data_IF_711696096379
#
_entry.id   IF_711696096379
#
_cell.length_a   1.000
_cell.length_b   1.000
_cell.length_c   1.000
_cell.angle_alpha   90.00
_cell.angle_beta   90.00
_cell.angle_gamma   90.00
#
_symmetry.space_group_name_H-M   'P 1'
#
loop_
_entity.id
_entity.type
_entity.pdbx_description
1 polymer ?
#
# COMPACT_ATOMS: atom_id res chain seq x y z
N UNK A 1 27.53 26.38 31.01
CA UNK A 1 26.73 24.88 31.67
C UNK A 1 26.43 25.37 30.05
N UNK A 2 27.23 24.82 28.56
CA UNK A 2 26.12 24.51 27.50
C UNK A 2 25.84 23.15 27.36
N UNK A 3 24.24 23.06 27.30
CA UNK A 3 23.44 22.05 27.60
C UNK A 3 23.55 21.49 25.74
N UNK A 4 24.18 20.54 25.35
CA UNK A 4 24.48 19.41 24.30
C UNK A 4 23.21 18.84 23.99
N UNK A 5 22.25 19.41 23.60
CA UNK A 5 21.01 18.64 23.21
C UNK A 5 21.53 17.47 22.01
N UNK A 6 22.06 16.36 22.39
CA UNK A 6 21.53 15.22 21.45
C UNK A 6 20.48 14.65 21.12
N UNK A 7 20.62 15.18 19.64
CA UNK A 7 19.36 14.95 18.48
C UNK A 7 19.13 13.46 18.81
N UNK A 8 18.59 12.95 18.96
CA UNK A 8 17.75 10.74 18.75
C UNK A 8 17.24 11.37 17.77
N UNK A 9 18.03 11.13 16.32
CA UNK A 9 18.03 10.49 14.86
C UNK A 9 16.68 9.55 14.97
N UNK A 10 15.64 9.12 15.15
CA UNK A 10 14.62 8.10 15.07
C UNK A 10 14.89 7.37 13.52
N UNK A 11 15.66 6.72 13.51
CA UNK A 11 15.84 5.67 12.01
C UNK A 11 14.70 5.38 11.44
N UNK A 12 13.49 5.28 10.84
CA UNK A 12 12.71 4.32 10.16
C UNK A 12 13.16 3.87 8.93
N UNK A 13 13.10 2.40 9.71
CA UNK A 13 13.72 1.49 9.04
C UNK A 13 12.40 1.17 7.84
N UNK A 14 12.19 1.21 6.76
CA UNK A 14 10.90 0.91 5.16
C UNK A 14 11.73 -0.32 4.94
N UNK A 15 11.18 -0.98 5.68
CA UNK A 15 11.45 -2.81 4.88
C UNK A 15 9.71 -3.50 4.21
N UNK A 16 10.89 -3.70 3.08
CA UNK A 16 9.60 -4.27 2.58
C UNK A 16 8.78 -5.51 2.81
N UNK A 17 7.78 -5.56 2.47
CA UNK A 17 6.54 -6.66 3.06
C UNK A 17 6.49 -8.12 2.57
N UNK A 18 7.27 -9.23 2.35
CA UNK A 18 7.42 -10.25 2.12
C UNK A 18 6.19 -10.53 1.59
N UNK A 19 5.76 -11.11 0.13
CA UNK A 19 3.97 -11.57 -0.56
C UNK A 19 4.44 -12.43 -1.32
N UNK A 20 3.16 -13.37 -1.42
CA UNK A 20 3.08 -14.04 -3.19
C UNK A 20 2.72 -12.91 -3.46
N UNK A 21 3.45 -13.73 -4.88
CA UNK A 21 2.95 -12.71 -6.16
C UNK A 21 1.80 -13.92 -6.54
N UNK A 22 0.64 -13.81 -7.32
CA UNK A 22 -0.65 -13.96 -7.70
C UNK A 22 -0.68 -13.86 -8.88
N UNK A 23 0.01 -13.70 -9.81
CA UNK A 23 0.19 -13.64 -11.45
C UNK A 23 0.09 -12.39 -11.99
N UNK A 24 1.23 -11.07 -11.28
CA UNK A 24 1.25 -10.09 -11.64
C UNK A 24 2.12 -9.38 -13.71
N UNK A 25 1.74 -9.31 -14.01
CA UNK A 25 2.03 -8.82 -15.82
C UNK A 25 3.19 -7.89 -15.19
N UNK A 26 3.45 -7.00 -14.19
CA UNK A 26 4.53 -5.47 -13.91
C UNK A 26 5.68 -6.56 -13.18
N UNK A 27 6.61 -5.55 -12.96
CA UNK A 27 7.62 -6.48 -12.91
C UNK A 27 8.73 -5.45 -11.03
N UNK A 28 9.25 -5.87 -10.82
CA UNK A 28 9.93 -5.56 -9.49
C UNK A 28 8.90 -4.77 -8.99
N UNK A 29 8.32 -5.62 -8.47
CA UNK A 29 6.72 -5.61 -7.65
C UNK A 29 7.20 -5.31 -5.80
N UNK A 30 6.82 -4.74 -5.62
CA UNK A 30 7.18 -4.14 -3.88
C UNK A 30 6.21 -4.10 -3.21
N UNK A 31 5.95 -4.88 -2.10
CA UNK A 31 4.95 -4.06 -1.23
C UNK A 31 5.82 -3.75 -0.28
N UNK A 32 5.00 -2.44 0.80
CA UNK A 32 5.22 -2.47 2.01
C UNK A 32 3.88 -1.88 2.72
N UNK A 33 3.70 -2.80 3.36
CA UNK A 33 2.51 -2.78 5.06
C UNK A 33 3.39 -2.12 6.27
N UNK A 34 2.80 -0.85 6.44
CA UNK A 34 3.13 -0.47 7.93
C UNK A 34 2.96 -1.37 8.87
N UNK A 35 4.53 -1.31 9.61
CA UNK A 35 4.96 -1.90 10.82
C UNK A 35 5.30 -3.96 10.24
N UNK A 36 4.78 -4.32 9.21
CA UNK A 36 4.76 -5.35 8.47
C UNK A 36 5.75 -5.63 7.75
N UNK A 37 7.25 -6.60 8.04
CA UNK A 37 7.98 -7.35 6.96
C UNK A 37 7.89 -8.60 6.87
N UNK A 38 7.20 -9.78 8.01
CA UNK A 38 7.74 -10.68 7.58
C UNK A 38 5.56 -11.44 7.74
N UNK A 39 5.08 -11.90 7.46
CA UNK A 39 3.43 -12.50 7.23
C UNK A 39 3.73 -13.40 8.70
N UNK A 40 2.26 -13.34 8.89
CA UNK A 40 1.47 -13.02 8.84
C UNK A 40 1.37 -11.76 9.25
N UNK A 41 1.06 -10.62 8.46
CA UNK A 41 0.78 -8.99 9.31
C UNK A 41 -0.43 -9.19 10.33
N UNK A 42 -0.29 -8.72 11.30
CA UNK A 42 -1.39 -8.51 12.35
C UNK A 42 -1.90 -6.94 12.18
N UNK A 43 -3.09 -7.16 11.87
CA UNK A 43 -3.74 -5.64 11.90
C UNK A 43 -4.86 -5.88 12.92
N UNK A 44 -4.47 -4.63 13.34
CA UNK A 44 -5.47 -4.35 14.22
C UNK A 44 -6.84 -4.00 13.92
N UNK A 45 -7.98 -4.47 14.56
CA UNK A 45 -9.05 -3.57 14.02
C UNK A 45 -9.35 -2.26 14.68
N UNK A 46 -9.72 -1.58 13.76
CA UNK A 46 -9.94 0.18 14.29
C UNK A 46 -8.72 1.51 13.48
N UNK A 47 -7.44 0.02 13.46
CA UNK A 47 -6.40 0.82 13.28
C UNK A 47 -6.14 1.36 11.73
N UNK A 48 -5.19 2.26 11.24
CA UNK A 48 -4.97 2.64 9.66
C UNK A 48 -3.67 2.52 10.10
N UNK A 49 -3.61 1.99 8.77
CA UNK A 49 -2.00 1.54 8.22
C UNK A 49 -1.77 2.10 7.07
N UNK A 50 -0.94 2.31 6.49
CA UNK A 50 -0.01 3.62 5.04
C UNK A 50 0.12 1.47 4.63
N UNK A 51 -0.39 1.52 3.26
CA UNK A 51 -0.33 0.00 2.45
C UNK A 51 0.67 1.07 0.94
N UNK A 52 1.72 0.90 0.91
CA UNK A 52 2.74 0.71 -0.18
C UNK A 52 3.01 0.02 -1.23
N UNK A 53 2.19 0.02 -2.85
CA UNK A 53 2.82 -0.94 -3.56
C UNK A 53 3.41 -0.26 -4.68
N UNK A 54 4.87 -0.26 -5.34
CA UNK A 54 5.52 -0.13 -6.37
C UNK A 54 5.94 -1.23 -7.06
N UNK A 55 5.44 -0.78 -8.71
CA UNK A 55 5.70 -1.52 -9.77
C UNK A 55 6.35 -1.23 -11.11
N UNK A 56 7.01 -1.63 -11.79
CA UNK A 56 7.23 -1.21 -12.80
C UNK A 56 6.47 -1.63 -14.03
N UNK A 57 5.25 -0.58 -14.27
CA UNK A 57 4.47 -0.96 -15.51
C UNK A 57 5.07 -1.91 -16.72
N UNK A 58 3.85 -2.33 -17.26
CA UNK A 58 4.16 -3.13 -18.77
C UNK A 58 3.63 -2.30 -19.73
N UNK A 59 2.64 -1.91 -19.35
CA UNK A 59 1.99 -1.27 -20.53
C UNK A 59 1.35 0.39 -19.99
N UNK A 60 1.31 1.65 -20.96
CA UNK A 60 0.56 2.71 -20.76
C UNK A 60 -0.82 2.49 -20.42
N UNK A 61 -1.12 3.07 -19.14
CA UNK A 61 -2.89 3.51 -18.70
C UNK A 61 -3.08 4.03 -18.47
N UNK A 62 -4.39 4.71 -18.92
CA UNK A 62 -5.31 6.01 -18.58
C UNK A 62 -6.17 6.05 -17.16
N UNK A 63 -5.99 4.34 -16.62
CA UNK A 63 -6.74 4.08 -15.52
C UNK A 63 -5.71 3.27 -14.83
N UNK A 64 -5.88 3.15 -13.77
CA UNK A 64 -5.41 2.17 -12.34
C UNK A 64 -6.78 2.10 -11.26
N UNK A 65 -7.26 0.73 -11.14
CA UNK A 65 -8.29 -0.03 -10.49
C UNK A 65 -7.91 -0.71 -9.18
N UNK A 66 -8.35 -1.08 -7.94
CA UNK A 66 -7.60 -1.24 -7.09
C UNK A 66 -8.77 -2.13 -6.89
N UNK A 67 -8.61 -3.68 -6.40
CA UNK A 67 -9.52 -4.87 -5.92
C UNK A 67 -8.70 -4.97 -4.52
N UNK A 68 -9.37 -5.45 -3.39
CA UNK A 68 -8.54 -5.95 -2.46
C UNK A 68 -9.73 -6.62 -1.82
N UNK A 69 -9.43 -7.79 -1.73
CA UNK A 69 -10.08 -8.92 -1.13
C UNK A 69 -9.57 -9.87 -0.04
N UNK A 70 -10.14 -10.17 1.18
CA UNK A 70 -9.80 -10.98 2.39
C UNK A 70 -10.46 -12.52 1.65
N UNK A 71 -9.70 -13.15 2.10
CA UNK A 71 -10.01 -14.75 2.24
C UNK A 71 -10.44 -15.23 3.49
N UNK A 72 -12.02 -15.50 3.68
CA UNK A 72 -11.96 -15.88 4.88
C UNK A 72 -12.63 -17.38 4.51
N UNK A 73 -12.20 -18.23 4.85
CA UNK A 73 -12.49 -19.76 5.18
C UNK A 73 -12.86 -20.42 3.59
N UNK A 74 -11.70 -19.77 2.25
CA UNK A 74 -12.79 -20.13 0.86
C UNK A 74 -13.37 -18.96 0.28
N UNK A 75 -14.15 -17.83 1.27
CA UNK A 75 -14.89 -17.21 0.41
C UNK A 75 -14.20 -15.65 0.28
N UNK A 76 -14.37 -15.25 -0.79
CA UNK A 76 -13.38 -13.74 -0.92
C UNK A 76 -14.42 -12.52 -0.51
N UNK A 77 -14.10 -11.63 0.27
CA UNK A 77 -14.88 -10.91 0.95
C UNK A 77 -14.35 -9.21 0.33
N UNK A 78 -14.92 -8.48 -0.01
CA UNK A 78 -14.23 -7.18 -0.85
C UNK A 78 -14.01 -6.75 0.73
N UNK A 79 -12.92 -6.06 0.37
CA UNK A 79 -12.63 -4.97 1.74
C UNK A 79 -13.38 -3.66 1.10
N UNK A 80 -14.12 -2.94 2.14
CA UNK A 80 -15.23 -2.17 2.39
C UNK A 80 -14.62 -0.97 2.51
N UNK A 81 -14.93 0.32 1.87
CA UNK A 81 -14.30 1.55 2.08
C UNK A 81 -13.13 1.91 1.75
N UNK A 82 -12.79 0.92 0.35
CA UNK A 82 -11.48 1.68 -0.36
C UNK A 82 -12.01 2.53 -1.37
N UNK A 83 -11.40 3.74 -2.24
CA UNK A 83 -11.14 4.03 -3.52
C UNK A 83 -10.99 2.98 -4.29
N UNK A 84 -11.73 2.39 -5.09
CA UNK A 84 -11.00 2.11 -6.14
C UNK A 84 -10.67 2.23 -7.28
N UNK A 85 -10.55 3.48 -7.36
CA UNK A 85 -9.72 4.51 -8.53
C UNK A 85 -8.41 4.80 -7.87
N UNK A 86 -7.54 3.97 -8.41
CA UNK A 86 -5.91 3.85 -7.74
C UNK A 86 -5.46 4.90 -8.67
N UNK A 87 -5.53 5.58 -9.79
CA UNK A 87 -5.14 7.11 -9.87
C UNK A 87 -4.89 8.09 -8.95
N UNK A 88 -5.78 8.44 -8.13
CA UNK A 88 -5.83 9.53 -7.40
C UNK A 88 -5.16 9.24 -5.68
N UNK A 89 -4.21 7.83 -5.63
CA UNK A 89 -3.48 7.79 -4.77
C UNK A 89 -1.96 7.49 -4.93
N UNK A 90 -1.99 7.76 -6.59
CA UNK A 90 -0.18 7.76 -6.67
C UNK A 90 -0.17 8.99 -6.39
N UNK A 91 1.52 8.74 -6.27
CA UNK A 91 2.19 9.43 -5.28
C UNK A 91 2.86 10.43 -6.98
N UNK A 92 2.53 11.92 -7.09
CA UNK A 92 2.98 12.58 -8.53
C UNK A 92 1.98 13.76 -8.96
N UNK A 93 1.02 14.06 -8.32
CA UNK A 93 0.15 15.34 -8.81
C UNK A 93 -1.65 15.24 -8.68
N UNK A 94 -2.00 16.36 -9.03
CA UNK A 94 -3.21 16.33 -9.15
C UNK A 94 -4.16 15.68 -10.14
N UNK A 95 -3.22 15.10 -11.24
CA UNK A 95 -4.29 13.77 -12.52
C UNK A 95 -2.77 13.05 -12.91
N UNK A 96 -2.81 11.50 -12.16
CA UNK A 96 -1.49 10.78 -12.18
C UNK A 96 -1.58 10.28 -13.09
N UNK A 97 -2.38 9.37 -14.09
CA UNK A 97 -2.69 9.02 -15.22
C UNK A 97 -2.86 9.74 -15.97
N UNK A 98 -2.62 9.15 -17.47
CA UNK A 98 -2.07 8.40 -17.66
C UNK A 98 -0.69 7.64 -17.03
N UNK A 99 -0.19 6.77 -17.05
CA UNK A 99 1.03 6.88 -16.90
C UNK A 99 1.83 5.48 -18.15
N UNK A 100 3.22 5.68 -17.81
CA UNK A 100 3.74 5.11 -19.37
C UNK A 100 4.30 4.10 -19.33
N UNK A 101 4.07 2.88 -20.21
CA UNK A 101 5.05 1.37 -20.03
C UNK A 101 6.54 1.90 -19.72
N UNK A 102 6.81 1.03 -19.11
CA UNK A 102 8.08 1.05 -18.25
C UNK A 102 8.78 1.70 -17.26
N UNK A 103 7.51 2.72 -17.08
CA UNK A 103 7.81 4.00 -15.87
C UNK A 103 7.36 2.87 -14.43
N UNK A 104 8.15 3.22 -13.31
CA UNK A 104 7.70 3.04 -11.96
C UNK A 104 6.79 3.88 -11.66
N UNK A 105 5.57 2.83 -11.17
CA UNK A 105 4.79 3.13 -10.36
C UNK A 105 4.41 3.43 -9.01
N UNK A 106 3.88 4.05 -8.02
CA UNK A 106 4.07 3.91 -6.73
C UNK A 106 2.91 4.45 -6.02
N UNK A 107 2.25 3.76 -5.46
CA UNK A 107 0.75 3.69 -5.14
C UNK A 107 0.72 3.71 -3.38
N UNK A 108 0.22 4.73 -3.30
CA UNK A 108 0.10 4.86 -1.55
C UNK A 108 -1.04 4.93 -1.30
N UNK A 109 -1.70 3.79 -0.38
CA UNK A 109 -3.00 4.19 0.19
C UNK A 109 -2.97 3.80 1.87
N UNK A 110 -3.70 5.08 2.21
CA UNK A 110 -4.01 4.76 3.64
C UNK A 110 -5.64 3.87 3.90
N UNK A 111 -5.09 2.41 4.32
CA UNK A 111 -6.47 1.48 4.88
C UNK A 111 -6.98 1.82 5.88
N UNK A 112 -8.06 1.81 6.21
CA UNK A 112 -8.98 1.76 7.64
C UNK A 112 -8.62 0.30 7.47
N UNK A 113 -7.79 -0.44 9.14
CA UNK A 113 -8.53 -1.53 9.07
C UNK A 113 -10.16 -1.76 9.35
N UNK A 114 -10.69 -2.61 9.02
CA UNK A 114 -12.35 -3.10 9.15
C UNK A 114 -12.64 -2.83 10.98
N UNK A 115 -12.82 -1.12 11.05
CA UNK A 115 -14.15 -0.93 12.07
C UNK A 115 -15.28 -1.61 11.86
N UNK A 116 -15.68 -2.24 13.08
CA UNK A 116 -17.00 -2.91 13.25
C UNK A 116 -17.47 -1.61 13.29
N UNK A 117 -18.33 -1.24 12.34
CA UNK A 117 -19.55 -0.17 12.57
C UNK A 117 -20.39 -1.49 13.04
N UNK A 118 -20.70 -0.72 14.35
CA UNK A 118 -21.50 -1.54 15.19
C UNK A 118 -22.66 -0.57 15.36
N UNK A 119 -23.43 -0.78 15.08
CA UNK A 119 -25.13 -0.01 14.70
C UNK A 119 -25.32 0.70 15.30
#
# INVERSE_FOLDING_TARGET
MRAFFLALSVASFASATIFQDCGSVGTDVVLTVENCELPPCLLERGSTYNVNIQFTSSQTSDALTIDASANLAGINVPWPGIDTDGCKQLEGGSNPCPYSSGSRVDWTMRWPSLASTQR
#
